data_IF_604675043917
#
_entry.id   IF_604675043917
#
_cell.length_a   1.000
_cell.length_b   1.000
_cell.length_c   1.000
_cell.angle_alpha   90.00
_cell.angle_beta   90.00
_cell.angle_gamma   90.00
#
_symmetry.space_group_name_H-M   'P 1'
#
loop_
_entity.id
_entity.type
_entity.pdbx_description
1 polymer ?
#
# COMPACT_ATOMS: atom_id res chain seq x y z
N UNK A 1 21.88 -5.64 -17.31
CA UNK A 1 21.77 -6.54 -18.69
C UNK A 1 22.57 -5.38 -19.69
N UNK A 2 22.72 -5.81 -21.13
CA UNK A 2 23.68 -4.99 -21.88
C UNK A 2 22.91 -3.60 -21.98
N UNK A 3 23.40 -2.42 -21.51
CA UNK A 3 22.75 -1.07 -21.85
C UNK A 3 21.83 -0.65 -20.54
N UNK A 4 21.89 -1.82 -19.51
CA UNK A 4 21.39 -1.33 -18.07
C UNK A 4 22.19 0.08 -17.32
N UNK A 5 21.63 0.72 -17.48
CA UNK A 5 22.34 2.48 -16.28
C UNK A 5 22.29 1.89 -14.56
N UNK A 6 23.24 1.28 -13.86
CA UNK A 6 22.86 1.54 -12.63
C UNK A 6 22.23 2.76 -12.45
N UNK A 7 21.36 3.15 -11.37
CA UNK A 7 20.72 4.05 -10.81
C UNK A 7 20.46 4.19 -9.36
N UNK A 8 21.63 5.08 -8.51
CA UNK A 8 21.77 5.36 -6.81
C UNK A 8 20.51 5.81 -6.76
N UNK A 9 19.41 5.38 -6.03
CA UNK A 9 18.01 5.88 -6.04
C UNK A 9 18.19 6.23 -4.01
N UNK A 10 18.73 7.33 -3.80
CA UNK A 10 18.40 7.77 -2.28
C UNK A 10 17.37 7.30 -1.76
N UNK A 11 17.45 6.89 -0.44
CA UNK A 11 16.31 6.45 0.50
C UNK A 11 15.92 7.51 1.35
N UNK A 12 14.75 7.74 1.54
CA UNK A 12 14.10 8.74 2.48
C UNK A 12 13.35 8.05 3.34
N UNK A 13 13.19 8.66 5.15
CA UNK A 13 12.04 8.36 5.16
C UNK A 13 10.74 9.47 4.57
N UNK A 14 10.06 8.94 4.36
CA UNK A 14 8.67 8.99 4.03
C UNK A 14 8.05 10.33 4.14
N UNK A 15 8.45 10.89 5.54
CA UNK A 15 8.17 12.69 5.91
C UNK A 15 8.70 13.14 5.57
N UNK A 16 10.54 13.21 4.82
CA UNK A 16 11.26 13.88 4.60
C UNK A 16 11.43 14.45 3.01
N UNK A 17 10.33 13.39 2.38
CA UNK A 17 10.34 13.59 0.62
C UNK A 17 10.12 14.81 0.13
N UNK A 18 9.21 15.43 0.26
CA UNK A 18 8.75 16.71 -0.35
C UNK A 18 10.29 17.94 0.62
N UNK A 19 10.83 17.85 1.53
CA UNK A 19 11.96 18.41 2.16
C UNK A 19 12.65 17.84 1.29
N UNK A 20 13.33 16.63 0.60
CA UNK A 20 14.29 16.58 -0.16
C UNK A 20 14.08 17.01 -1.73
N UNK A 21 12.97 17.20 -1.98
CA UNK A 21 12.96 17.94 -3.78
C UNK A 21 12.91 19.49 -3.47
N UNK A 22 12.55 20.05 -2.56
CA UNK A 22 12.49 21.48 -2.11
C UNK A 22 14.01 22.11 -1.66
N UNK A 23 15.03 20.71 -1.29
CA UNK A 23 16.52 21.45 -1.11
C UNK A 23 17.53 20.82 -2.01
N UNK A 24 16.06 20.54 -3.18
CA UNK A 24 16.97 20.47 -4.28
C UNK A 24 18.39 19.07 -4.69
N UNK A 25 18.08 18.18 -3.27
CA UNK A 25 18.29 16.33 -3.48
C UNK A 25 18.12 15.68 -3.95
N UNK A 26 17.14 15.73 -4.53
CA UNK A 26 16.55 14.74 -5.78
C UNK A 26 15.56 15.93 -6.75
N UNK A 27 15.20 15.31 -8.18
CA UNK A 27 14.31 15.87 -8.95
C UNK A 27 13.29 15.57 -8.90
N UNK A 28 12.36 14.22 -8.57
CA UNK A 28 11.50 13.65 -8.23
C UNK A 28 11.46 12.75 -7.03
N UNK A 29 10.56 12.53 -6.48
CA UNK A 29 9.68 11.31 -5.72
C UNK A 29 9.23 10.48 -5.45
N UNK A 30 9.37 8.93 -5.24
CA UNK A 30 8.15 8.40 -4.92
C UNK A 30 7.27 8.62 -3.97
N UNK A 31 6.05 9.14 -3.90
CA UNK A 31 5.10 9.30 -2.65
C UNK A 31 4.27 7.89 -2.94
N UNK A 32 4.29 7.51 -1.23
CA UNK A 32 3.31 6.28 -0.35
C UNK A 32 2.67 6.97 0.50
N UNK A 33 1.89 6.31 1.35
CA UNK A 33 0.85 6.86 2.43
C UNK A 33 0.36 8.08 2.15
N UNK A 34 0.27 9.25 2.62
CA UNK A 34 -0.59 9.96 2.22
C UNK A 34 0.21 10.81 1.51
N UNK A 35 1.33 11.02 0.84
CA UNK A 35 1.52 12.11 0.03
C UNK A 35 0.96 12.11 -1.43
N UNK A 36 -0.01 11.12 -1.55
CA UNK A 36 -0.79 11.08 -2.86
C UNK A 36 -2.10 12.01 -2.95
N UNK A 37 -2.71 12.40 -1.31
CA UNK A 37 -3.50 13.00 -1.15
C UNK A 37 -3.39 14.49 -1.49
N UNK A 38 -2.17 15.32 -0.62
CA UNK A 38 -1.70 16.56 -0.55
C UNK A 38 -0.16 16.91 -1.52
N UNK A 39 0.61 16.33 -2.29
CA UNK A 39 1.23 16.71 -3.28
C UNK A 39 0.63 18.11 -4.39
N UNK A 40 -0.29 17.84 -4.73
CA UNK A 40 -1.10 18.97 -5.48
C UNK A 40 -1.17 20.77 -4.54
N UNK A 41 -2.11 20.30 -2.88
CA UNK A 41 -1.88 21.53 -2.41
C UNK A 41 -0.45 21.69 -1.86
N UNK A 42 0.29 21.13 -2.33
CA UNK A 42 1.81 21.47 -1.41
C UNK A 42 2.57 21.86 -2.83
N UNK A 43 1.53 22.63 -4.09
CA UNK A 43 2.49 22.62 -5.39
C UNK A 43 3.27 21.83 -6.28
N UNK A 44 3.38 20.56 -6.16
CA UNK A 44 3.86 19.76 -6.92
C UNK A 44 3.04 19.15 -7.34
N UNK A 45 3.34 18.54 -8.66
CA UNK A 45 2.73 18.07 -9.92
C UNK A 45 3.01 16.58 -10.22
N UNK A 46 2.09 15.86 -10.35
CA UNK A 46 2.20 13.95 -10.70
C UNK A 46 2.74 14.18 -11.65
N UNK A 47 4.32 13.28 -11.83
CA UNK A 47 4.78 12.34 -13.28
C UNK A 47 4.42 11.37 -13.53
N UNK A 48 3.84 9.92 -13.03
CA UNK A 48 3.09 9.19 -12.87
C UNK A 48 1.86 8.53 -11.75
N UNK A 49 1.39 7.95 -12.18
CA UNK A 49 0.85 7.39 -11.29
C UNK A 49 1.34 5.35 -12.04
N UNK A 50 1.64 5.01 -10.48
CA UNK A 50 1.93 3.67 -10.32
C UNK A 50 0.83 2.81 -10.65
N UNK A 51 -0.06 2.68 -9.52
CA UNK A 51 -1.38 1.93 -9.87
C UNK A 51 -1.92 2.17 -11.54
N UNK A 52 -2.07 3.27 -12.04
CA UNK A 52 -2.50 3.68 -13.43
C UNK A 52 -1.93 2.46 -14.52
N UNK A 53 -0.65 3.02 -14.34
CA UNK A 53 1.20 2.23 -15.63
C UNK A 53 0.53 0.59 -15.13
N UNK A 54 0.39 0.26 -13.89
CA UNK A 54 0.17 -1.10 -13.86
C UNK A 54 -1.25 -1.60 -13.80
N UNK A 55 -2.58 -1.36 -13.72
CA UNK A 55 -3.28 -1.53 -14.41
C UNK A 55 -3.41 -1.26 -16.01
N UNK A 56 -3.33 -0.61 -16.90
CA UNK A 56 -3.14 -0.74 -17.97
C UNK A 56 -2.10 -1.64 -18.38
N UNK A 57 -0.97 -2.04 -17.70
CA UNK A 57 -0.13 -3.14 -18.35
C UNK A 57 -0.34 -4.59 -18.13
N UNK A 58 -1.65 -5.02 -17.35
CA UNK A 58 -1.88 -5.97 -17.01
C UNK A 58 -3.62 -6.45 -16.47
N UNK A 59 -3.94 -5.46 -16.31
CA UNK A 59 -5.38 -5.45 -16.57
C UNK A 59 -5.97 -5.66 -14.96
N UNK A 60 -5.02 -6.03 -14.09
CA UNK A 60 -5.56 -6.15 -12.33
C UNK A 60 -5.13 -5.08 -11.43
N UNK A 61 -5.99 -4.99 -10.29
CA UNK A 61 -5.28 -3.71 -9.43
C UNK A 61 -3.67 -4.73 -8.92
N UNK A 62 -3.03 -3.13 -8.25
CA UNK A 62 -1.70 -2.74 -8.08
C UNK A 62 -1.83 -3.94 -6.56
N UNK A 63 -0.76 -4.82 -6.04
CA UNK A 63 -1.11 -5.15 -4.97
C UNK A 63 0.10 -4.16 -4.16
N UNK A 64 -0.59 -3.67 -3.25
CA UNK A 64 0.28 -2.68 -2.14
C UNK A 64 0.75 -3.34 -0.97
N UNK A 65 0.30 -3.95 -0.37
CA UNK A 65 0.51 -4.34 0.51
C UNK A 65 -0.70 -5.97 1.01
N UNK A 66 0.13 -6.45 2.10
CA UNK A 66 -0.78 -8.08 2.41
C UNK A 66 0.07 -8.12 3.78
N UNK A 67 -0.92 -9.14 4.68
CA UNK A 67 -0.66 -9.61 6.08
C UNK A 67 -0.23 -10.72 5.91
N UNK A 68 0.74 -11.06 6.25
CA UNK A 68 1.37 -12.50 6.39
C UNK A 68 1.31 -13.33 7.67
N UNK A 69 1.01 -14.71 7.34
CA UNK A 69 1.39 -15.57 8.47
C UNK A 69 2.33 -16.34 8.59
N UNK A 70 3.06 -16.44 9.90
CA UNK A 70 4.14 -17.72 9.56
C UNK A 70 3.45 -19.04 9.54
N UNK A 71 3.87 -20.27 8.52
CA UNK A 71 3.29 -21.42 8.43
C UNK A 71 3.21 -22.41 9.73
N UNK A 72 4.79 -21.92 10.27
CA UNK A 72 4.99 -23.03 11.53
C UNK A 72 4.02 -22.63 12.68
N UNK A 73 3.28 -21.46 12.65
CA UNK A 73 2.01 -21.52 13.81
C UNK A 73 0.74 -22.69 13.65
N UNK A 74 1.21 -23.25 12.36
CA UNK A 74 0.23 -24.54 12.49
C UNK A 74 -1.21 -24.09 11.89
N UNK A 75 -2.06 -24.94 11.19
CA UNK A 75 -3.45 -24.56 10.48
C UNK A 75 -4.44 -24.18 11.33
N UNK A 76 -4.46 -24.79 12.79
CA UNK A 76 -5.75 -24.11 13.49
C UNK A 76 -5.18 -22.49 13.98
N UNK A 77 -4.07 -22.53 14.07
CA UNK A 77 -3.35 -20.68 14.64
C UNK A 77 -3.98 -20.18 13.93
N UNK A 78 -3.62 -19.92 12.42
CA UNK A 78 -3.47 -19.47 11.33
C UNK A 78 -5.73 -19.72 10.71
N UNK A 79 -5.52 -19.85 11.33
CA UNK A 79 -7.39 -20.51 10.84
C UNK A 79 -8.26 -19.20 12.00
N UNK A 80 -7.35 -19.31 13.12
CA UNK A 80 -7.62 -18.22 14.46
C UNK A 80 -7.24 -16.85 13.77
N UNK A 81 -6.58 -16.61 13.81
CA UNK A 81 -5.96 -15.26 13.25
C UNK A 81 -6.91 -14.52 11.90
N UNK A 82 -6.93 -15.13 10.85
CA UNK A 82 -7.69 -15.06 9.58
C UNK A 82 -8.93 -14.79 10.63
N UNK A 83 -9.66 -15.34 10.70
CA UNK A 83 -10.75 -15.27 11.35
C UNK A 83 -11.23 -13.67 12.59
N UNK A 84 -10.19 -13.70 13.07
CA UNK A 84 -10.16 -12.30 14.29
C UNK A 84 -9.88 -11.05 13.14
N UNK A 85 -8.92 -11.31 12.50
CA UNK A 85 -8.46 -10.22 11.16
C UNK A 85 -9.68 -9.69 10.37
N UNK A 86 -10.48 -10.81 10.16
CA UNK A 86 -11.68 -10.91 9.22
C UNK A 86 -12.92 -10.16 10.02
N UNK A 87 -12.96 -10.27 10.89
CA UNK A 87 -14.13 -9.76 12.06
C UNK A 87 -13.83 -8.73 12.49
N UNK A 88 -12.42 -7.76 12.84
CA UNK A 88 -11.87 -6.88 13.03
C UNK A 88 -11.83 -5.81 11.73
N UNK A 89 -11.68 -5.94 10.93
CA UNK A 89 -12.21 -5.36 9.33
C UNK A 89 -13.24 -5.07 9.51
N UNK A 90 -14.42 -6.21 8.98
CA UNK A 90 -15.72 -6.04 8.86
C UNK A 90 -16.34 -5.20 10.32
N UNK A 91 -15.63 -5.32 11.44
CA UNK A 91 -16.46 -4.40 12.68
C UNK A 91 -15.78 -3.02 12.37
N UNK A 92 -14.58 -2.71 11.35
CA UNK A 92 -14.38 -1.37 10.98
C UNK A 92 -15.23 -0.89 10.29
N UNK A 93 -15.14 -1.64 9.16
CA UNK A 93 -16.35 -1.05 7.83
C UNK A 93 -17.86 -0.97 8.22
N UNK A 94 -18.31 -1.56 9.05
CA UNK A 94 -19.70 -1.20 9.12
C UNK A 94 -20.22 -0.15 10.56
N UNK A 95 -18.87 -0.06 11.05
CA UNK A 95 -18.67 1.03 12.16
C UNK A 95 -17.89 2.24 12.21
N UNK A 96 -17.75 2.36 10.31
CA UNK A 96 -16.26 3.23 9.84
C UNK A 96 -16.38 4.68 10.73
N UNK A 97 -17.66 5.99 11.02
CA UNK A 97 -17.73 6.89 11.60
C UNK A 97 -17.13 6.80 13.12
N UNK A 98 -17.43 5.83 14.06
CA UNK A 98 -16.69 5.41 15.24
C UNK A 98 -15.48 5.16 15.41
N UNK A 99 -15.08 4.54 14.58
CA UNK A 99 -13.49 3.88 14.07
C UNK A 99 -12.75 5.10 13.23
N UNK A 100 -13.25 6.01 12.75
CA UNK A 100 -12.74 7.37 12.14
C UNK A 100 -12.27 8.12 13.36
N UNK A 101 -13.64 8.31 14.25
CA UNK A 101 -13.16 9.41 15.24
C UNK A 101 -11.99 8.97 16.09
N UNK A 102 -12.52 7.41 16.54
CA UNK A 102 -11.29 6.84 17.75
C UNK A 102 -10.06 7.10 16.86
N UNK A 103 -9.65 6.93 15.31
CA UNK A 103 -8.78 7.52 14.87
C UNK A 103 -7.99 8.84 14.93
N UNK A 104 -8.95 9.84 14.72
CA UNK A 104 -8.54 11.31 14.85
C UNK A 104 -8.13 11.37 16.37
N UNK A 105 -8.74 10.87 17.47
CA UNK A 105 -8.32 11.08 18.69
C UNK A 105 -7.21 10.61 19.19
N UNK A 106 -6.46 9.10 18.25
CA UNK A 106 -5.24 8.74 18.70
C UNK A 106 -4.22 9.00 17.59
N UNK A 107 -4.96 9.97 16.85
CA UNK A 107 -3.37 10.19 16.12
C UNK A 107 -2.72 11.07 16.72
N UNK A 108 -1.04 10.86 16.84
CA UNK A 108 -0.50 11.19 17.60
C UNK A 108 0.59 12.33 17.05
N UNK A 109 0.91 12.18 15.65
CA UNK A 109 1.98 12.42 14.69
C UNK A 109 1.81 14.08 14.15
N UNK A 110 2.45 14.79 14.26
CA UNK A 110 2.73 16.63 14.53
C UNK A 110 2.62 17.01 13.36
N UNK A 111 3.13 16.41 12.49
CA UNK A 111 3.30 16.99 10.90
C UNK A 111 1.95 16.58 10.03
N UNK A 112 1.29 17.48 10.17
CA UNK A 112 -0.41 17.34 10.12
C UNK A 112 -0.73 17.46 8.67
N UNK A 113 -0.42 17.08 7.60
CA UNK A 113 -1.46 17.10 6.42
C UNK A 113 -2.17 16.24 6.06
N UNK A 114 -2.77 15.30 7.23
CA UNK A 114 -4.06 15.00 6.94
C UNK A 114 -4.40 15.34 8.39
N UNK A 115 -4.82 16.81 8.51
CA UNK A 115 -5.90 17.34 9.63
C UNK A 115 -7.45 17.35 9.79
N UNK A 116 -8.05 17.28 8.72
CA UNK A 116 -9.30 17.05 8.52
C UNK A 116 -10.01 15.89 7.96
N UNK A 117 -11.28 15.28 8.90
CA UNK A 117 -11.65 14.20 8.89
C UNK A 117 -11.74 13.28 7.22
N UNK A 118 -12.40 15.00 6.84
CA UNK A 118 -12.77 14.36 5.02
C UNK A 118 -11.46 13.72 4.36
N UNK A 119 -10.12 13.90 4.63
CA UNK A 119 -9.26 14.14 3.99
C UNK A 119 -8.78 12.46 5.16
N UNK A 120 -8.77 12.15 5.86
CA UNK A 120 -8.74 10.98 6.52
C UNK A 120 -9.67 10.22 6.17
N UNK A 121 -10.57 10.36 6.72
CA UNK A 121 -11.46 9.42 5.74
C UNK A 121 -11.79 8.85 4.05
N UNK A 122 -10.85 9.90 3.15
CA UNK A 122 -10.65 10.03 1.64
C UNK A 122 -9.58 9.05 1.98
N UNK A 123 -8.81 9.14 2.61
CA UNK A 123 -6.98 8.59 2.55
C UNK A 123 -7.63 6.36 2.85
N UNK A 124 -8.74 6.55 4.19
CA UNK A 124 -8.92 5.09 4.51
C UNK A 124 -9.66 4.63 3.43
N UNK A 125 -10.48 4.98 2.81
CA UNK A 125 -11.16 4.61 1.90
C UNK A 125 -10.48 3.85 0.62
N UNK A 126 -9.21 4.73 0.40
CA UNK A 126 -8.43 4.00 -1.13
C UNK A 126 -7.90 2.54 -0.52
N UNK A 127 -7.66 2.31 0.81
CA UNK A 127 -6.70 1.25 1.41
C UNK A 127 -7.19 0.31 2.64
N UNK A 128 -8.82 1.04 3.16
CA UNK A 128 -9.15 0.23 3.89
C UNK A 128 -11.08 0.29 3.67
N UNK A 129 -11.30 -0.33 2.22
CA UNK A 129 -12.34 -0.87 2.22
C UNK A 129 -12.36 -2.50 1.87
N UNK A 130 -13.52 -3.04 1.35
CA UNK A 130 -14.25 -4.00 0.71
C UNK A 130 -12.91 -5.01 -0.03
N UNK A 131 -11.98 -4.33 -0.24
CA UNK A 131 -10.83 -5.33 -0.79
C UNK A 131 -10.36 -5.64 0.24
N UNK A 132 -9.59 -4.95 1.23
CA UNK A 132 -9.02 -5.21 2.59
C UNK A 132 -10.01 -5.99 3.07
N UNK A 133 -11.12 -6.71 2.82
CA UNK A 133 -11.58 -7.60 3.43
C UNK A 133 -12.07 -8.61 2.65
N UNK A 134 -11.87 -8.71 1.27
CA UNK A 134 -11.94 -9.50 0.95
C UNK A 134 -11.26 -9.59 -0.87
N UNK A 135 -10.55 -9.45 -1.07
CA UNK A 135 -9.61 -8.81 -2.21
C UNK A 135 -9.80 -9.91 -3.71
N UNK A 136 -10.85 -11.52 -3.11
CA UNK A 136 -11.42 -11.72 -4.40
C UNK A 136 -10.14 -12.61 -5.14
N UNK A 137 -10.65 -13.11 -6.25
CA UNK A 137 -9.68 -14.34 -7.38
C UNK A 137 -9.52 -13.07 -8.15
N UNK A 138 -9.22 -11.61 -8.30
CA UNK A 138 -8.57 -11.05 -8.80
C UNK A 138 -7.45 -10.03 -8.11
N UNK A 139 -7.75 -9.93 -6.86
CA UNK A 139 -6.70 -9.92 -5.92
C UNK A 139 -5.44 -10.22 -5.65
N UNK A 140 -6.28 -11.95 -5.57
CA UNK A 140 -5.13 -13.10 -5.69
C UNK A 140 -4.28 -13.53 -7.25
N UNK A 141 -5.26 -13.05 -8.24
CA UNK A 141 -4.08 -13.14 -10.13
C UNK A 141 -3.27 -12.33 -9.52
N UNK A 142 -3.68 -10.93 -9.06
CA UNK A 142 -2.92 -9.66 -8.83
C UNK A 142 -1.44 -9.62 -8.01
N UNK A 143 -1.97 -10.42 -7.02
CA UNK A 143 -0.69 -11.11 -5.90
C UNK A 143 0.35 -12.29 -7.19
N UNK A 144 -0.16 -13.20 -7.83
CA UNK A 144 0.61 -13.88 -8.40
C UNK A 144 1.40 -13.68 -9.68
N UNK A 145 0.69 -12.69 -10.21
CA UNK A 145 0.96 -11.78 -11.53
C UNK A 145 2.29 -10.93 -10.92
N UNK A 146 1.87 -10.44 -10.00
CA UNK A 146 3.00 -9.33 -9.32
C UNK A 146 4.28 -10.24 -8.66
N UNK A 147 4.20 -11.67 -8.51
CA UNK A 147 5.40 -12.32 -8.04
C UNK A 147 6.46 -12.69 -9.11
N UNK A 148 4.96 -13.26 -9.98
CA UNK A 148 5.54 -13.75 -11.34
C UNK A 148 6.42 -13.04 -12.05
N UNK A 149 6.16 -11.75 -12.34
CA UNK A 149 6.98 -10.59 -12.87
C UNK A 149 7.58 -9.83 -12.31
N UNK A 150 7.83 -10.25 -11.01
CA UNK A 150 9.08 -9.60 -10.04
C UNK A 150 10.42 -11.16 -10.11
N UNK A 151 9.94 -12.22 -10.26
CA UNK A 151 10.89 -13.13 -10.92
C UNK A 151 11.25 -13.29 -11.64
N UNK A 152 10.60 -13.01 -12.95
CA UNK A 152 10.99 -12.89 -14.76
C UNK A 152 11.74 -11.51 -14.49
N UNK A 153 11.74 -10.49 -13.88
CA UNK A 153 12.52 -9.71 -13.78
C UNK A 153 13.99 -9.62 -13.02
N UNK A 154 14.18 -10.82 -12.66
CA UNK A 154 15.35 -11.40 -11.64
C UNK A 154 15.42 -10.46 -9.92
N UNK A 155 14.52 -9.95 -9.75
CA UNK A 155 14.11 -9.43 -8.34
C UNK A 155 13.83 -10.24 -7.34
N UNK A 156 13.60 -12.02 -7.70
CA UNK A 156 13.55 -13.02 -6.63
C UNK A 156 14.24 -13.89 -7.03
N UNK A 157 14.71 -14.23 -6.18
CA UNK A 157 15.68 -15.40 -6.64
C UNK A 157 15.55 -17.00 -6.87
N UNK A 158 13.84 -16.71 -6.66
CA UNK A 158 13.20 -18.14 -7.09
C UNK A 158 11.81 -17.86 -7.63
N UNK A 159 11.26 -18.97 -8.03
CA UNK A 159 9.97 -18.54 -8.70
C UNK A 159 8.92 -18.94 -7.07
N UNK A 160 7.79 -18.09 -6.66
CA UNK A 160 6.95 -18.11 -5.27
C UNK A 160 5.29 -18.40 -5.81
N UNK A 161 5.06 -19.36 -5.69
CA UNK A 161 3.43 -19.89 -5.86
C UNK A 161 2.53 -18.97 -4.75
N UNK A 162 1.53 -18.38 -4.71
CA UNK A 162 1.61 -17.43 -3.59
C UNK A 162 0.47 -18.58 -3.04
N UNK A 163 0.70 -18.92 -1.52
CA UNK A 163 -0.42 -19.50 -0.33
C UNK A 163 -1.29 -17.94 -0.01
N UNK A 164 -2.84 -18.69 0.22
CA UNK A 164 -3.71 -17.42 0.90
C UNK A 164 -4.41 -18.68 2.05
N UNK A 165 -4.01 -17.48 3.31
CA UNK A 165 -5.09 -17.89 4.28
C UNK A 165 -6.45 -18.06 4.36
N UNK A 166 -6.94 -18.87 4.88
CA UNK A 166 -8.53 -19.24 4.80
C UNK A 166 -9.12 -17.65 5.49
#
# INVERSE_FOLDING_TARGET
APGSRTVTIPIFPFEKVFQAIEQGEVDAALLIHEGRLIYSELGYHLIADIGEWWFHKTGLPLPLGVTVVKKELGEEAIRQISSYLRSSIRYALDNREKVLESIIEQEKRKEKHLHKKELIDKYLSLYANQDTFDYGEEGRRAIQTFLDMSFNAGLLPKKVKAEFAP
#
